data_IF_077765865625
#
_entry.id   IF_077765865625
#
_cell.length_a   1.000
_cell.length_b   1.000
_cell.length_c   1.000
_cell.angle_alpha   90.00
_cell.angle_beta   90.00
_cell.angle_gamma   90.00
#
_symmetry.space_group_name_H-M   'P 1'
#
loop_
_entity.id
_entity.type
_entity.pdbx_description
1 polymer ?
#
# COMPACT_ATOMS: atom_id res chain seq x y z
N UNK A 1 14.29 1.94 16.43
CA UNK A 1 15.30 3.55 16.08
C UNK A 1 15.08 4.95 16.93
N UNK A 2 15.60 4.63 18.19
CA UNK A 2 15.47 4.80 19.33
C UNK A 2 16.42 6.76 19.22
N UNK A 3 17.15 6.58 18.17
CA UNK A 3 17.85 7.88 18.27
C UNK A 3 17.54 8.86 17.05
N UNK A 4 16.05 8.25 16.24
CA UNK A 4 15.59 9.26 15.44
C UNK A 4 14.44 9.58 15.53
N UNK A 5 14.10 10.95 15.07
CA UNK A 5 12.39 11.59 15.03
C UNK A 5 11.73 10.33 13.81
N UNK A 6 10.81 9.43 14.24
CA UNK A 6 9.92 8.71 13.24
C UNK A 6 8.47 9.37 13.18
N UNK A 7 8.19 9.42 11.53
CA UNK A 7 7.15 10.05 10.95
C UNK A 7 6.28 8.61 10.55
N UNK A 8 5.32 8.32 10.72
CA UNK A 8 4.14 7.94 10.06
C UNK A 8 3.58 8.24 9.65
N UNK A 9 2.87 7.67 8.27
CA UNK A 9 1.92 8.26 7.13
C UNK A 9 0.55 7.71 8.02
N UNK A 10 -0.22 9.26 8.37
CA UNK A 10 -1.66 8.86 8.36
C UNK A 10 -2.59 9.24 7.38
N UNK A 11 -2.98 8.15 6.56
CA UNK A 11 -4.13 8.38 5.81
C UNK A 11 -5.52 8.44 6.17
N UNK A 12 -6.65 9.42 5.68
CA UNK A 12 -7.79 9.46 6.15
C UNK A 12 -8.69 8.22 5.32
N UNK A 13 -9.62 7.43 6.20
CA UNK A 13 -10.55 6.47 5.08
C UNK A 13 -11.25 7.69 3.86
N UNK A 14 -11.18 7.26 3.15
CA UNK A 14 -11.91 7.74 1.45
C UNK A 14 -13.41 7.89 2.27
N UNK A 15 -13.98 7.06 2.92
CA UNK A 15 -15.34 7.14 3.47
C UNK A 15 -15.28 8.49 3.89
N UNK A 16 -15.05 9.13 4.32
CA UNK A 16 -14.31 10.37 5.24
C UNK A 16 -14.45 11.90 4.53
N UNK A 17 -14.16 11.40 3.09
CA UNK A 17 -12.97 12.21 2.32
C UNK A 17 -14.66 12.97 1.83
N UNK A 18 -15.19 13.97 1.56
CA UNK A 18 -15.88 14.17 0.56
C UNK A 18 -15.25 14.43 -0.54
N UNK A 19 -16.59 14.46 -1.92
CA UNK A 19 -16.22 14.23 -3.14
C UNK A 19 -15.67 15.52 -4.02
N UNK A 20 -16.00 16.69 -3.65
CA UNK A 20 -14.98 17.93 -4.06
C UNK A 20 -13.81 18.12 -3.67
N UNK A 21 -13.07 17.16 -2.38
CA UNK A 21 -11.59 17.31 -2.54
C UNK A 21 -11.12 16.27 -3.59
N UNK A 22 -11.60 16.05 -4.85
CA UNK A 22 -11.37 15.41 -6.00
C UNK A 22 -11.14 13.97 -5.90
N UNK A 23 -10.26 13.41 -6.92
CA UNK A 23 -9.37 12.59 -6.63
C UNK A 23 -8.48 11.86 -6.47
N UNK A 24 -7.97 10.56 -6.09
CA UNK A 24 -6.71 9.87 -5.21
C UNK A 24 -6.63 8.91 -6.02
N UNK A 25 -5.21 9.34 -6.60
CA UNK A 25 -4.80 7.97 -7.92
C UNK A 25 -3.20 7.53 -7.35
N UNK A 26 -2.77 6.47 -8.31
CA UNK A 26 -1.19 7.14 -7.89
C UNK A 26 -0.19 7.62 -7.99
N UNK A 27 -1.17 9.23 -9.01
CA UNK A 27 -0.31 10.29 -8.94
C UNK A 27 -0.13 11.18 -7.49
N UNK A 28 -1.68 11.14 -7.75
CA UNK A 28 -1.79 11.83 -5.84
C UNK A 28 -1.41 11.51 -4.72
N UNK A 29 -0.68 10.14 -5.09
CA UNK A 29 -0.49 9.62 -3.80
C UNK A 29 1.67 9.82 -3.89
N UNK A 30 1.84 9.79 -4.62
CA UNK A 30 3.57 9.93 -5.24
C UNK A 30 3.62 11.54 -5.21
N UNK A 31 2.09 12.55 -5.38
CA UNK A 31 2.56 13.82 -4.88
C UNK A 31 2.95 14.26 -3.47
N UNK A 32 2.01 13.44 -3.01
CA UNK A 32 2.00 13.35 -1.39
C UNK A 32 2.89 13.04 -0.31
N UNK A 33 3.54 11.83 -1.26
CA UNK A 33 4.80 11.63 -0.57
C UNK A 33 6.10 12.92 -0.83
N UNK A 34 6.14 13.19 -2.22
CA UNK A 34 7.45 14.40 -2.62
C UNK A 34 6.50 15.37 -1.46
N UNK A 35 5.59 16.14 -0.92
CA UNK A 35 5.04 16.91 0.11
C UNK A 35 5.40 16.66 1.24
N UNK A 36 5.21 15.49 1.80
CA UNK A 36 5.95 15.16 2.93
C UNK A 36 7.46 15.04 3.02
N UNK A 37 8.64 14.72 2.01
CA UNK A 37 9.52 15.00 2.18
C UNK A 37 10.37 16.84 2.08
N UNK A 38 9.07 17.42 1.47
CA UNK A 38 9.76 18.76 1.57
C UNK A 38 9.33 19.41 2.42
N UNK A 39 7.91 19.24 3.47
CA UNK A 39 8.12 19.40 5.06
C UNK A 39 9.04 18.56 5.95
N UNK A 40 9.41 17.79 5.57
CA UNK A 40 10.48 17.13 6.67
C UNK A 40 11.48 17.68 6.32
N UNK A 41 11.88 18.03 5.22
CA UNK A 41 13.16 18.88 4.29
C UNK A 41 14.36 17.80 4.32
N UNK A 42 15.81 18.45 4.37
CA UNK A 42 16.86 17.58 4.09
C UNK A 42 17.43 16.64 4.99
N UNK A 43 18.19 15.23 4.44
CA UNK A 43 18.95 14.26 5.27
C UNK A 43 17.79 12.87 5.87
N UNK A 44 16.56 13.78 5.33
CA UNK A 44 15.80 12.41 5.75
C UNK A 44 15.57 10.93 5.03
N UNK A 45 15.15 10.11 5.81
CA UNK A 45 14.97 8.88 5.41
C UNK A 45 13.39 8.75 4.88
N UNK A 46 13.55 7.44 3.60
CA UNK A 46 12.33 7.30 3.19
C UNK A 46 12.55 5.56 3.52
N UNK A 47 11.44 5.33 4.10
CA UNK A 47 11.05 3.67 4.26
C UNK A 47 9.78 3.01 3.93
N UNK A 48 9.94 2.74 2.93
CA UNK A 48 7.98 1.66 2.00
C UNK A 48 8.02 0.72 2.38
N UNK A 49 6.86 -0.10 2.77
CA UNK A 49 6.82 -1.60 3.18
C UNK A 49 5.69 -2.10 2.04
N UNK A 50 6.17 -2.66 1.25
CA UNK A 50 4.52 -3.20 0.86
C UNK A 50 4.24 -2.30 -0.52
N UNK A 51 3.27 -2.34 -0.67
CA UNK A 51 2.65 -1.72 -2.30
C UNK A 51 2.66 -0.35 -2.34
N UNK A 52 3.43 0.87 -1.40
CA UNK A 52 3.89 2.26 -1.21
C UNK A 52 5.14 2.09 -1.72
N UNK A 53 5.92 1.17 -1.84
CA UNK A 53 7.56 0.90 -2.32
C UNK A 53 7.65 1.48 -4.30
N UNK A 54 6.30 1.56 -4.60
CA UNK A 54 5.96 1.70 -6.05
C UNK A 54 5.91 3.42 -6.17
N UNK A 55 5.05 3.97 -5.53
CA UNK A 55 5.13 5.47 -5.11
C UNK A 55 6.27 5.90 -4.84
N UNK A 56 6.98 5.52 -4.18
CA UNK A 56 7.91 5.66 -2.89
C UNK A 56 9.46 5.72 -3.75
N UNK A 57 9.78 4.76 -4.45
CA UNK A 57 10.68 5.05 -5.77
C UNK A 57 10.38 5.98 -7.35
N UNK A 58 9.19 6.22 -7.74
CA UNK A 58 8.96 6.80 -8.66
C UNK A 58 8.72 8.68 -7.71
N UNK A 59 8.07 8.95 -6.55
CA UNK A 59 8.47 10.13 -6.04
C UNK A 59 10.23 10.49 -5.89
N UNK A 60 11.09 9.59 -5.06
CA UNK A 60 12.02 9.69 -5.58
C UNK A 60 13.27 9.84 -6.69
N UNK A 61 12.40 9.26 -7.71
CA UNK A 61 13.36 9.54 -8.72
C UNK A 61 12.40 10.55 -10.02
N UNK A 62 11.87 11.06 -9.64
CA UNK A 62 10.89 13.13 -9.95
C UNK A 62 11.91 13.61 -8.77
N UNK A 63 12.17 13.62 -7.80
CA UNK A 63 12.89 14.66 -6.88
C UNK A 63 14.24 14.48 -7.16
N UNK A 64 15.12 13.30 -8.02
CA UNK A 64 16.07 13.00 -7.71
C UNK A 64 16.72 14.09 -9.18
N UNK A 65 15.63 13.61 -10.35
CA UNK A 65 15.89 14.51 -11.78
C UNK A 65 15.78 16.06 -11.60
N UNK A 66 14.64 16.45 -10.72
CA UNK A 66 14.55 17.60 -10.29
C UNK A 66 15.96 18.03 -9.17
N UNK A 67 16.61 17.73 -9.24
CA UNK A 67 17.52 18.24 -7.86
C UNK A 67 17.12 18.54 -6.71
N UNK A 68 16.08 18.28 -6.46
CA UNK A 68 14.97 18.71 -5.17
C UNK A 68 15.82 18.72 -3.82
N UNK A 69 15.51 19.60 -3.17
CA UNK A 69 16.44 19.89 -2.27
C UNK A 69 16.06 19.06 -1.11
N UNK A 70 15.22 18.91 -0.97
CA UNK A 70 14.09 17.55 0.19
C UNK A 70 14.47 15.96 0.02
N UNK A 71 14.67 15.71 -1.39
CA UNK A 71 15.07 14.26 -1.51
C UNK A 71 15.83 13.62 -0.49
N UNK A 72 15.32 12.30 -0.91
CA UNK A 72 15.79 11.86 0.77
C UNK A 72 17.11 11.00 0.88
N UNK A 73 17.35 11.28 1.96
CA UNK A 73 19.20 10.84 1.94
C UNK A 73 19.45 9.28 1.86
N UNK A 74 18.13 8.37 1.97
CA UNK A 74 18.08 7.03 1.75
C UNK A 74 16.63 6.47 1.46
N UNK A 75 16.22 5.59 0.50
CA UNK A 75 15.19 4.69 0.18
C UNK A 75 15.12 4.04 0.38
N UNK A 76 14.71 3.27 1.93
CA UNK A 76 14.59 1.53 1.94
C UNK A 76 13.13 1.05 1.48
N UNK A 77 13.08 0.20 0.93
CA UNK A 77 12.11 -0.95 -0.02
C UNK A 77 11.61 -1.91 0.41
N UNK A 78 10.73 -2.30 1.25
CA UNK A 78 10.71 -3.79 2.27
C UNK A 78 9.40 -4.32 1.50
N UNK A 79 9.80 -5.97 0.72
CA UNK A 79 8.92 -6.82 0.12
C UNK A 79 7.59 -5.53 -0.68
N UNK A 80 8.32 -5.09 -1.73
CA UNK A 80 7.10 -4.04 -2.27
C UNK A 80 7.04 -4.36 -3.62
N UNK A 81 6.29 -4.48 -4.46
CA UNK A 81 5.65 -5.24 -5.94
C UNK A 81 6.56 -4.37 -7.28
N UNK A 82 7.98 -4.15 -6.96
CA UNK A 82 8.89 -3.13 -7.93
C UNK A 82 8.57 -3.98 -9.37
N UNK A 83 8.33 -5.23 -9.42
CA UNK A 83 8.18 -6.07 -10.46
C UNK A 83 7.59 -7.44 -10.22
N UNK A 84 6.86 -7.27 -10.46
CA UNK A 84 5.57 -8.66 -9.67
C UNK A 84 5.45 -9.42 -11.17
N UNK A 85 6.56 -9.72 -12.09
CA UNK A 85 6.51 -10.69 -12.73
C UNK A 85 7.65 -11.72 -12.41
N UNK A 86 8.19 -10.90 -11.38
CA UNK A 86 9.33 -12.22 -10.50
C UNK A 86 9.39 -12.65 -9.53
N UNK A 87 9.18 -14.10 -9.13
CA UNK A 87 8.38 -14.66 -8.52
C UNK A 87 6.75 -14.52 -7.69
N UNK A 88 5.94 -14.50 -8.76
CA UNK A 88 4.32 -13.94 -8.72
C UNK A 88 3.81 -14.38 -7.14
N UNK A 89 3.36 -14.04 -6.47
CA UNK A 89 2.54 -14.63 -5.60
C UNK A 89 1.23 -14.35 -6.09
N UNK A 90 0.34 -15.54 -4.85
CA UNK A 90 -0.81 -15.50 -5.55
C UNK A 90 -1.91 -14.07 -5.48
N UNK A 91 -1.36 -13.03 -4.64
CA UNK A 91 -2.40 -11.70 -4.94
C UNK A 91 -1.72 -11.51 -6.70
N UNK A 92 -0.48 -11.24 -6.90
CA UNK A 92 -0.33 -11.03 -8.50
C UNK A 92 -0.71 -11.91 -9.27
N UNK A 93 -0.96 -13.29 -9.21
CA UNK A 93 -1.70 -14.38 -10.03
C UNK A 93 -3.19 -14.56 -10.25
N UNK A 94 -3.38 -13.21 -9.34
CA UNK A 94 -4.97 -13.22 -8.92
C UNK A 94 -5.49 -11.60 -9.77
N UNK A 95 -4.46 -10.91 -9.60
CA UNK A 95 -4.39 -9.56 -10.31
C UNK A 95 -4.30 -9.94 -12.12
N UNK A 96 -3.61 -10.26 -12.21
CA UNK A 96 -3.72 -10.86 -13.98
C UNK A 96 -4.31 -11.72 -14.40
N UNK A 97 -5.17 -12.23 -13.85
CA UNK A 97 -6.37 -13.36 -13.71
C UNK A 97 -7.25 -12.90 -14.97
N UNK A 98 -7.38 -11.76 -14.63
CA UNK A 98 -8.60 -11.00 -14.62
C UNK A 98 -8.87 -10.02 -15.45
N UNK A 99 -9.40 -9.41 -16.66
CA UNK A 99 -9.33 -8.15 -16.87
C UNK A 99 -9.87 -6.74 -16.00
N UNK A 100 -8.94 -5.57 -16.58
CA UNK A 100 -9.29 -4.48 -15.41
C UNK A 100 -10.54 -4.05 -15.30
N UNK A 101 -11.88 -4.22 -16.19
CA UNK A 101 -13.39 -4.26 -16.51
C UNK A 101 -13.85 -5.04 -15.16
N UNK A 102 -13.57 -6.23 -14.77
CA UNK A 102 -13.85 -7.21 -14.16
C UNK A 102 -13.41 -6.41 -12.17
N UNK A 103 -12.13 -6.21 -12.04
CA UNK A 103 -12.28 -5.50 -10.94
C UNK A 103 -13.22 -4.30 -10.76
N UNK A 104 -13.33 -3.19 -11.41
CA UNK A 104 -14.27 -2.59 -11.66
C UNK A 104 -15.48 -2.83 -11.07
N UNK A 105 -15.88 -4.00 -12.47
CA UNK A 105 -17.47 -4.24 -11.83
C UNK A 105 -17.75 -4.94 -10.60
N UNK A 106 -16.47 -5.69 -9.87
CA UNK A 106 -17.11 -6.72 -9.27
C UNK A 106 -16.49 -5.96 -7.58
N UNK A 107 -15.54 -5.54 -7.82
CA UNK A 107 -15.22 -4.92 -6.26
C UNK A 107 -15.18 -3.38 -5.64
N UNK A 108 -15.21 -2.50 -6.73
CA UNK A 108 -15.35 -1.24 -6.48
C UNK A 108 -16.77 -0.94 -6.06
N UNK A 109 -17.07 -0.44 -4.96
CA UNK A 109 -18.54 -0.08 -4.75
C UNK A 109 -18.09 1.62 -4.21
N UNK A 110 -19.61 2.14 -4.02
CA UNK A 110 -19.98 3.25 -3.43
C UNK A 110 -20.17 3.34 -2.48
N UNK A 111 -19.07 4.27 -1.59
CA UNK A 111 -19.77 5.21 -0.13
C UNK A 111 -21.15 5.39 0.12
N UNK A 112 -21.74 5.01 1.46
CA UNK A 112 -23.57 5.36 1.51
C UNK A 112 -23.62 6.00 1.71
N UNK A 113 -24.59 6.90 1.48
CA UNK A 113 -25.19 8.25 1.80
C UNK A 113 -25.04 8.90 3.13
N UNK A 114 -24.75 8.25 4.30
CA UNK A 114 -24.11 8.53 5.56
C UNK A 114 -23.37 8.92 5.68
N UNK A 115 -22.21 8.74 5.30
CA UNK A 115 -20.93 9.16 5.29
C UNK A 115 -20.54 10.13 4.85
N UNK A 116 -19.73 10.80 5.21
CA UNK A 116 -18.86 12.22 4.40
C UNK A 116 -18.98 12.51 3.14
N UNK A 117 -18.10 10.94 2.49
CA UNK A 117 -17.65 10.66 1.62
C UNK A 117 -18.62 9.96 0.71
N UNK A 118 -19.75 10.34 0.48
CA UNK A 118 -21.27 9.74 0.29
C UNK A 118 -21.20 9.53 -1.35
N UNK A 119 -21.05 8.78 -1.79
CA UNK A 119 -21.13 8.48 -3.66
C UNK A 119 -19.54 8.74 -4.36
N UNK A 120 -18.36 8.61 -3.30
CA UNK A 120 -17.27 8.20 -3.44
C UNK A 120 -17.15 6.92 -3.90
N UNK A 121 -16.12 6.49 -4.93
CA UNK A 121 -15.91 5.05 -5.33
C UNK A 121 -14.99 4.66 -4.68
N UNK A 122 -14.95 3.59 -4.06
CA UNK A 122 -13.68 2.78 -2.98
C UNK A 122 -13.80 1.42 -3.45
N UNK A 123 -12.90 0.72 -3.32
CA UNK A 123 -12.60 -1.11 -2.73
C UNK A 123 -12.40 -1.05 -1.11
N UNK A 124 -13.74 -1.61 -1.00
CA UNK A 124 -14.16 -1.36 0.17
C UNK A 124 -12.62 -2.37 1.03
N UNK A 125 -13.00 -1.88 2.39
CA UNK A 125 -12.01 -2.86 3.47
C UNK A 125 -12.38 -4.17 4.00
N UNK A 126 -13.67 -3.99 4.15
CA UNK A 126 -14.19 -5.29 4.75
C UNK A 126 -13.69 -6.21 3.13
N UNK A 127 -13.87 -6.47 1.94
CA UNK A 127 -13.53 -6.62 0.77
C UNK A 127 -12.05 -7.47 0.78
N UNK A 128 -11.08 -6.51 1.34
CA UNK A 128 -9.56 -6.78 1.42
C UNK A 128 -8.81 -7.71 2.72
N UNK A 129 -9.84 -7.57 3.28
CA UNK A 129 -9.86 -8.76 4.56
C UNK A 129 -9.93 -9.77 4.31
N UNK A 130 -11.26 -9.85 3.20
CA UNK A 130 -12.04 -11.12 3.29
C UNK A 130 -10.95 -11.92 2.19
N UNK A 131 -10.47 -11.12 1.07
CA UNK A 131 -9.38 -11.75 0.35
C UNK A 131 -8.35 -12.28 0.70
N UNK A 132 -7.83 -11.26 2.21
CA UNK A 132 -6.63 -11.79 2.81
C UNK A 132 -7.18 -13.12 3.66
N UNK A 133 -7.78 -13.23 4.46
CA UNK A 133 -8.37 -14.04 5.21
C UNK A 133 -8.24 -15.50 4.22
N UNK A 134 -9.00 -15.36 3.17
CA UNK A 134 -9.20 -16.45 2.27
C UNK A 134 -7.76 -17.13 1.96
N UNK A 135 -6.46 -16.50 1.51
CA UNK A 135 -5.08 -16.86 1.39
C UNK A 135 -4.87 -17.77 2.21
N UNK A 136 -5.14 -17.62 3.36
CA UNK A 136 -4.86 -18.23 4.74
C UNK A 136 -5.94 -18.65 5.39
N UNK A 137 -6.87 -19.10 5.35
CA UNK A 137 -8.10 -19.92 5.83
C UNK A 137 -7.65 -20.68 7.01
N UNK A 138 -6.86 -21.12 6.93
CA UNK A 138 -6.87 -22.62 8.13
C UNK A 138 -6.15 -22.02 8.91
N UNK A 139 -5.27 -21.08 9.04
CA UNK A 139 -4.28 -20.47 10.15
C UNK A 139 -5.43 -19.46 11.12
N UNK A 140 -6.21 -19.09 10.52
CA UNK A 140 -6.51 -17.83 10.90
C UNK A 140 -7.87 -18.48 11.61
N UNK A 141 -8.50 -20.05 10.99
CA UNK A 141 -9.34 -20.77 11.74
C UNK A 141 -8.44 -21.49 13.21
N UNK A 142 -7.11 -21.57 12.57
CA UNK A 142 -6.53 -22.63 13.84
C UNK A 142 -6.02 -21.23 14.88
N UNK A 143 -6.16 -19.93 14.72
CA UNK A 143 -5.82 -18.96 15.61
C UNK A 143 -6.68 -18.59 16.37
N UNK A 144 -8.36 -18.62 16.02
CA UNK A 144 -9.40 -18.22 16.44
C UNK A 144 -9.61 -19.48 17.62
N UNK A 145 -9.45 -20.91 16.98
CA UNK A 145 -9.28 -22.07 17.98
C UNK A 145 -8.35 -22.01 19.02
N UNK A 146 -7.48 -21.66 18.99
CA UNK A 146 -6.42 -21.46 19.81
C UNK A 146 -7.04 -20.21 21.34
N UNK A 147 -7.48 -19.31 20.23
CA UNK A 147 -8.03 -17.87 21.22
C UNK A 147 -8.87 -17.94 21.98
N UNK A 148 -9.68 -19.35 21.85
CA UNK A 148 -11.03 -20.10 22.62
C UNK A 148 -10.38 -20.73 23.29
N UNK A 149 -9.37 -21.74 23.29
CA UNK A 149 -8.52 -22.46 24.39
C UNK A 149 -8.13 -21.81 25.08
N UNK A 150 -7.30 -20.78 24.71
CA UNK A 150 -6.56 -19.71 25.75
C UNK A 150 -7.78 -18.98 26.74
N UNK A 151 -8.94 -18.49 26.25
CA UNK A 151 -9.65 -18.39 27.48
C UNK A 151 -10.53 -19.16 28.03
N UNK A 152 -10.93 -20.23 27.49
CA UNK A 152 -11.02 -21.88 28.36
C UNK A 152 -9.94 -22.14 29.56
N UNK A 153 -9.07 -21.77 29.61
CA UNK A 153 -7.96 -22.49 30.44
C UNK A 153 -7.56 -21.18 30.98
N UNK A 154 -8.10 -20.24 30.98
CA UNK A 154 -8.04 -18.72 31.50
C UNK A 154 -6.50 -18.11 31.74
N UNK A 155 -5.83 -18.47 30.38
CA UNK A 155 -4.45 -18.20 29.95
C UNK A 155 -4.69 -16.19 28.90
N UNK A 156 -5.23 -15.41 29.89
CA UNK A 156 -5.60 -14.29 29.42
C UNK A 156 -4.31 -13.24 28.65
N UNK A 157 -3.09 -13.35 28.71
CA UNK A 157 -1.90 -12.88 28.42
C UNK A 157 -1.96 -13.04 26.57
N UNK A 158 -2.38 -14.67 26.15
CA UNK A 158 -2.32 -15.62 25.09
C UNK A 158 -3.23 -14.93 24.26
N UNK A 159 -4.43 -15.13 25.54
CA UNK A 159 -5.99 -14.82 24.60
C UNK A 159 -5.59 -13.26 24.12
N UNK A 160 -5.53 -12.11 24.85
CA UNK A 160 -5.36 -10.72 24.12
C UNK A 160 -3.95 -10.77 23.20
N UNK A 161 -3.18 -11.37 23.49
CA UNK A 161 -2.26 -11.16 21.96
C UNK A 161 -2.90 -11.79 20.85
N UNK A 162 -3.04 -12.79 20.79
CA UNK A 162 -4.58 -13.08 19.37
C UNK A 162 -5.78 -11.75 19.61
N UNK A 163 -6.23 -11.51 20.50
CA UNK A 163 -7.14 -10.05 20.22
C UNK A 163 -6.49 -9.01 19.69
N UNK A 164 -5.60 -8.80 20.07
CA UNK A 164 -4.73 -7.97 19.89
C UNK A 164 -4.58 -7.78 18.13
N UNK A 165 -4.10 -9.16 17.88
CA UNK A 165 -3.30 -9.24 16.48
C UNK A 165 -4.57 -8.92 15.91
N UNK A 166 -5.49 -9.54 15.87
CA UNK A 166 -6.92 -9.50 14.88
C UNK A 166 -7.70 -7.80 15.12
N UNK A 167 -6.85 -7.32 16.11
CA UNK A 167 -7.62 -5.89 15.80
C UNK A 167 -7.28 -5.55 15.06
N UNK A 168 -5.54 -5.38 15.13
CA UNK A 168 -5.17 -4.40 13.81
C UNK A 168 -5.24 -5.17 12.56
N UNK A 169 -5.51 -6.26 11.98
CA UNK A 169 -5.60 -6.81 11.21
C UNK A 169 -6.74 -6.93 10.48
N UNK A 170 -7.73 -6.54 11.21
CA UNK A 170 -9.65 -6.12 10.60
C UNK A 170 -9.12 -4.65 10.50
N UNK A 171 -8.37 -3.59 10.98
CA UNK A 171 -8.73 -2.56 10.93
C UNK A 171 -8.33 -1.87 9.55
N UNK A 172 -8.75 -2.39 8.22
CA UNK A 172 -8.68 -2.11 7.07
C UNK A 172 -9.75 -0.88 6.44
N UNK A 173 -8.40 0.27 5.91
CA UNK A 173 -9.97 0.85 5.24
C UNK A 173 -10.30 0.93 4.21
N UNK A 174 -11.00 1.44 3.93
CA UNK A 174 -11.53 1.69 2.01
C UNK A 174 -10.03 2.08 1.01
N UNK A 175 -9.74 1.73 -0.06
CA UNK A 175 -8.86 2.23 -0.96
C UNK A 175 -9.94 3.60 -1.82
N UNK A 176 -9.04 4.49 -2.34
CA UNK A 176 -10.10 5.25 -3.71
C UNK A 176 -9.92 3.60 -4.85
N UNK A 177 -11.08 4.20 -5.67
CA UNK A 177 -11.55 3.48 -6.59
C UNK A 177 -9.87 3.23 -7.51
N UNK A 178 -9.73 4.99 -7.81
CA UNK A 178 -8.64 5.35 -8.91
C UNK A 178 -7.49 4.81 -8.41
N UNK A 179 -6.94 4.96 -6.88
CA UNK A 179 -5.55 4.60 -6.31
C UNK A 179 -5.59 2.75 -6.88
N UNK A 180 -6.67 2.05 -6.25
CA UNK A 180 -7.16 1.00 -6.51
C UNK A 180 -6.85 0.00 -8.08
N UNK A 181 -7.49 0.52 -8.69
CA UNK A 181 -7.50 0.59 -10.27
C UNK A 181 -5.90 0.88 -11.21
N UNK A 182 -5.69 2.05 -10.60
CA UNK A 182 -4.13 2.22 -11.31
C UNK A 182 -3.03 1.57 -10.61
N UNK A 183 -3.13 0.90 -9.21
CA UNK A 183 -2.64 0.16 -8.90
C UNK A 183 -2.74 -1.43 -9.58
N UNK A 184 -3.70 -1.78 -9.89
CA UNK A 184 -4.11 -3.48 -10.55
C UNK A 184 -3.65 -3.13 -12.21
N UNK A 185 -3.81 -1.72 -12.69
CA UNK A 185 -3.01 -1.75 -14.19
C UNK A 185 -1.44 -1.63 -14.06
N UNK A 186 -1.61 -0.41 -13.46
CA UNK A 186 -0.10 -0.01 -13.84
C UNK A 186 1.16 -0.82 -13.49
N UNK A 187 0.81 -1.49 -12.22
CA UNK A 187 2.10 -2.10 -11.41
C UNK A 187 1.85 -3.78 -11.79
N UNK A 188 -0.01 -4.34 -11.33
CA UNK A 188 0.34 -5.88 -11.59
C UNK A 188 -0.35 -5.67 -13.12
N UNK A 189 -0.66 -5.35 -13.78
CA UNK A 189 -0.91 -6.11 -14.85
C UNK A 189 -0.20 -5.45 -16.51
N UNK A 190 -0.16 -4.02 -16.40
CA UNK A 190 1.00 -3.57 -17.27
C UNK A 190 2.77 -3.32 -16.60
N UNK A 191 3.22 -3.62 -15.69
CA UNK A 191 4.24 -3.36 -15.10
C UNK A 191 5.02 -2.20 -15.78
N UNK A 192 4.61 -1.02 -15.24
CA UNK A 192 4.97 0.60 -15.96
C UNK A 192 5.93 0.52 -15.56
N UNK A 193 6.53 0.28 -14.13
CA UNK A 193 7.75 1.01 -13.63
C UNK A 193 8.89 0.08 -14.29
N UNK A 194 8.76 -1.27 -14.07
CA UNK A 194 10.26 -2.13 -14.22
C UNK A 194 10.10 -1.76 -15.98
N UNK A 195 9.32 -1.60 -16.72
CA UNK A 195 9.42 -1.00 -17.85
C UNK A 195 9.82 -0.09 -18.50
N UNK A 196 10.35 0.89 -17.67
CA UNK A 196 10.48 2.55 -17.75
C UNK A 196 9.36 3.14 -18.50
N UNK A 197 7.91 3.05 -18.19
CA UNK A 197 6.61 3.30 -18.77
C UNK A 197 5.34 4.09 -17.72
N UNK A 198 5.96 4.37 -16.30
CA UNK A 198 5.33 4.64 -15.64
C UNK A 198 5.64 5.82 -15.93
N UNK A 199 4.59 6.64 -15.38
CA UNK A 199 4.41 8.05 -15.58
C UNK A 199 3.64 8.76 -14.33
N UNK A 200 4.49 9.84 -13.96
CA UNK A 200 3.99 10.74 -13.08
C UNK A 200 3.12 11.88 -13.42
N UNK A 201 2.12 12.66 -13.55
CA UNK A 201 1.33 14.11 -14.50
C UNK A 201 2.01 13.78 -15.58
N UNK A 202 2.17 12.88 -16.24
CA UNK A 202 2.47 12.54 -17.85
C UNK A 202 3.99 13.05 -18.04
N UNK A 203 5.00 12.68 -17.18
CA UNK A 203 6.14 12.48 -16.94
C UNK A 203 6.45 10.91 -16.74
N UNK A 204 7.56 10.77 -17.75
CA UNK A 204 8.13 9.22 -17.59
C UNK A 204 8.86 9.45 -15.92
N UNK A 205 8.80 8.54 -14.84
CA UNK A 205 9.53 8.21 -14.59
C UNK A 205 10.50 7.52 -14.37
N UNK A 206 11.89 7.74 -13.95
CA UNK A 206 13.07 6.95 -14.31
C UNK A 206 14.09 7.11 -13.04
N UNK A 207 14.13 5.46 -12.28
CA UNK A 207 14.66 5.33 -11.60
C UNK A 207 16.26 5.56 -11.73
N UNK A 208 17.11 5.44 -13.06
CA UNK A 208 18.55 5.48 -13.38
C UNK A 208 18.35 7.07 -12.86
N UNK A 209 17.81 7.90 -12.74
CA UNK A 209 18.06 8.98 -12.10
C UNK A 209 18.38 9.28 -10.38
N UNK A 210 18.27 8.38 -10.12
CA UNK A 210 18.60 8.39 -8.79
C UNK A 210 19.96 7.88 -8.54
N UNK A 211 21.04 8.99 -8.70
CA UNK A 211 22.40 9.13 -8.02
C UNK A 211 22.91 9.04 -7.03
N UNK A 212 22.57 10.04 -5.71
CA UNK A 212 22.91 10.54 -4.71
C UNK A 212 22.10 9.89 -3.52
N UNK A 213 21.67 8.96 -3.48
CA UNK A 213 20.55 8.47 -2.39
C UNK A 213 20.82 7.09 -2.37
N UNK A 214 21.24 6.89 -0.85
CA UNK A 214 21.59 5.07 -0.30
C UNK A 214 20.25 4.49 -0.97
N UNK A 215 20.27 2.99 -1.51
CA UNK A 215 19.39 2.66 -1.43
C UNK A 215 19.32 1.39 -0.73
N UNK A 216 18.63 0.48 -0.05
CA UNK A 216 18.52 -0.43 0.37
C UNK A 216 17.46 -1.24 0.19
N UNK A 217 16.91 -2.71 -0.57
CA UNK A 217 16.06 -3.79 -0.75
C UNK A 217 15.87 -4.44 0.42
N UNK A 218 14.70 -4.98 0.94
CA UNK A 218 14.74 -5.63 2.15
C UNK A 218 13.41 -6.68 1.78
N UNK A 219 13.43 -8.19 1.20
CA UNK A 219 12.40 -9.08 0.76
C UNK A 219 13.09 -10.30 1.64
N UNK A 220 11.63 -10.81 1.68
CA UNK A 220 11.17 -12.14 2.42
C UNK A 220 11.55 -13.46 1.54
N UNK A 221 12.28 -14.07 2.15
CA UNK A 221 12.47 -15.60 1.04
C UNK A 221 11.05 -16.26 0.64
N UNK A 222 10.09 -16.70 1.89
CA UNK A 222 9.11 -17.15 2.35
C UNK A 222 7.83 -16.18 1.98
N UNK A 223 7.85 -15.10 1.61
CA UNK A 223 6.69 -13.92 1.12
C UNK A 223 5.92 -15.00 0.13
N UNK A 224 4.55 -14.71 0.50
CA UNK A 224 3.25 -15.22 -0.06
C UNK A 224 2.48 -14.24 -0.22
N UNK A 225 3.01 -13.10 -0.21
CA UNK A 225 1.59 -11.84 -0.50
C UNK A 225 2.17 -10.91 -1.64
#
# INVERSE_FOLDING_TARGET
LQDHDVYITDWHNPRDIPLDQGKFGLDEYTEHLITFMDQLGPKSHMVAVCQPSVSALAACAIMSEDNHRARPASLTLMAGPIDTRIQPTKVNEFATSKPLKWFEDNLINYVPMQCKGAFRKVYPGFIQVTAFVSMNLERHVKSHKDLLEHLAKGEVEKADTIKTFYDEYFAVMDLPADFYIDTIRDVFQEHLLPKGQLTYKGRTVNPGSIKKMGLMTVEGEKDDI
#
